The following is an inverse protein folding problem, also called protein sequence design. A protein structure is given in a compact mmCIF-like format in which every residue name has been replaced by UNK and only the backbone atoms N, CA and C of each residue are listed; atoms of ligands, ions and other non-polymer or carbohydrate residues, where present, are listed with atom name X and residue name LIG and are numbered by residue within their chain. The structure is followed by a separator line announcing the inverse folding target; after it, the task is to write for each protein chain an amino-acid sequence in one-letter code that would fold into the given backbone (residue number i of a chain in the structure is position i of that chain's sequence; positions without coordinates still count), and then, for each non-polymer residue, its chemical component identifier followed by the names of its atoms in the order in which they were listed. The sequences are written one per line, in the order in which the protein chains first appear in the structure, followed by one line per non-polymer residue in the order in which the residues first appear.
data_IF_741556286729
#
_entry.id   IF_741556286729
#
_cell.length_a   1.000
_cell.length_b   1.000
_cell.length_c   1.000
_cell.angle_alpha   90.00
_cell.angle_beta   90.00
_cell.angle_gamma   90.00
#
_symmetry.space_group_name_H-M   'P 1'
#
loop_
_entity.id
_entity.type
_entity.pdbx_description
1 polymer ?
#
# COMPACT_ATOMS: atom_id res chain seq x y z
N UNK A 1 -11.40 -11.47 -6.28
CA UNK A 1 -10.96 -10.44 -6.89
C UNK A 1 -12.30 -10.23 -8.68
N UNK A 2 -13.18 -10.77 -8.32
CA UNK A 2 -14.18 -10.40 -9.53
C UNK A 2 -14.76 -9.01 -10.01
N UNK A 3 -14.75 -7.94 -9.17
CA UNK A 3 -14.78 -6.83 -9.81
C UNK A 3 -14.28 -6.05 -10.76
N UNK A 4 -12.58 -6.92 -11.05
CA UNK A 4 -11.86 -5.98 -11.63
C UNK A 4 -12.39 -7.01 -13.15
N UNK A 5 -13.26 -8.27 -13.36
CA UNK A 5 -12.96 -8.77 -15.02
C UNK A 5 -13.31 -7.97 -15.93
N UNK A 6 -14.00 -6.98 -16.02
CA UNK A 6 -13.78 -6.32 -17.25
C UNK A 6 -12.78 -5.58 -17.74
N UNK A 7 -11.84 -5.44 -17.08
CA UNK A 7 -10.36 -4.79 -16.62
C UNK A 7 -9.32 -4.71 -16.01
N UNK A 8 -8.47 -5.91 -16.18
CA UNK A 8 -7.43 -5.83 -14.91
C UNK A 8 -5.91 -5.57 -15.32
N UNK A 9 -5.65 -5.72 -14.45
CA UNK A 9 -3.56 -5.87 -14.98
C UNK A 9 -3.58 -7.24 -13.97
N UNK A 10 -4.05 -8.26 -13.81
CA UNK A 10 -4.05 -9.33 -12.74
C UNK A 10 -4.21 -10.47 -14.08
N UNK A 11 -3.81 -11.99 -13.90
CA UNK A 11 -4.31 -12.93 -14.26
C UNK A 11 -5.21 -13.58 -13.58
N UNK A 12 -5.99 -14.93 -14.56
CA UNK A 12 -6.97 -15.66 -13.27
C UNK A 12 -5.64 -16.25 -12.43
N UNK A 13 -4.50 -16.50 -12.61
CA UNK A 13 -3.74 -17.65 -11.45
C UNK A 13 -3.46 -16.51 -10.77
N UNK A 14 -3.10 -15.39 -10.72
CA UNK A 14 -2.91 -14.20 -9.64
C UNK A 14 -4.25 -13.88 -8.93
N UNK A 15 -5.58 -13.79 -9.59
CA UNK A 15 -6.58 -13.59 -9.07
C UNK A 15 -7.11 -15.07 -8.00
N UNK A 16 -7.15 -16.07 -8.40
CA UNK A 16 -6.85 -17.25 -7.22
C UNK A 16 -6.19 -17.57 -6.16
N UNK A 17 -5.10 -16.96 -6.11
CA UNK A 17 -3.88 -16.84 -5.27
C UNK A 17 -4.06 -15.94 -4.53
N UNK A 18 -4.67 -14.91 -4.44
CA UNK A 18 -4.72 -14.00 -3.58
C UNK A 18 -5.78 -13.86 -2.49
N UNK A 19 -6.48 -15.39 -2.56
CA UNK A 19 -7.19 -15.77 -1.36
C UNK A 19 -6.65 -16.67 -0.89
N UNK A 20 -5.43 -17.60 -1.13
CA UNK A 20 -4.96 -18.55 -0.47
C UNK A 20 -3.53 -18.52 0.60
N UNK A 21 -3.90 -19.18 1.87
CA UNK A 21 -3.07 -18.33 2.82
C UNK A 21 -1.78 -19.10 2.23
N UNK A 22 -0.13 -17.80 2.50
CA UNK A 22 0.77 -18.57 1.72
C UNK A 22 1.15 -18.53 0.36
N UNK A 23 0.24 -18.13 -0.11
CA UNK A 23 0.36 -17.59 -2.01
C UNK A 23 1.70 -17.87 -2.53
N UNK A 24 2.33 -18.25 -3.53
CA UNK A 24 3.35 -18.00 -4.07
C UNK A 24 3.23 -16.28 -4.78
N UNK A 25 2.67 -15.54 -5.01
CA UNK A 25 2.90 -14.01 -5.03
C UNK A 25 3.77 -13.56 -3.75
N UNK A 26 3.49 -13.35 -2.53
CA UNK A 26 4.32 -12.90 -1.59
C UNK A 26 4.93 -13.93 -0.62
N UNK A 27 4.61 -15.36 -0.39
CA UNK A 27 4.36 -16.65 0.33
C UNK A 27 4.26 -16.10 2.12
N UNK A 28 3.22 -15.13 1.99
CA UNK A 28 2.98 -14.70 2.90
C UNK A 28 1.66 -15.11 3.76
N UNK A 29 2.20 -14.85 5.32
CA UNK A 29 1.62 -15.63 6.23
C UNK A 29 0.76 -14.40 7.04
N UNK A 30 -0.83 -14.85 6.61
CA UNK A 30 -1.48 -13.76 7.80
C UNK A 30 -1.69 -14.36 8.84
N UNK A 31 -1.41 -15.32 9.12
CA UNK A 31 -1.55 -16.03 10.94
C UNK A 31 -0.32 -16.01 11.34
N UNK A 32 0.54 -14.70 11.26
CA UNK A 32 2.26 -15.17 11.78
C UNK A 32 1.91 -14.22 13.55
N UNK A 33 0.77 -14.36 14.00
CA UNK A 33 0.54 -14.32 16.11
C UNK A 33 -0.56 -14.93 15.66
N UNK A 34 -0.86 -16.28 15.25
CA UNK A 34 -1.99 -16.93 15.56
C UNK A 34 -2.94 -16.56 14.46
N UNK A 35 -4.17 -17.33 14.46
CA UNK A 35 -5.36 -17.23 13.24
C UNK A 35 -5.81 -15.88 13.16
N UNK A 36 -5.65 -15.31 11.91
CA UNK A 36 -6.24 -14.32 11.53
C UNK A 36 -7.79 -14.22 11.54
N UNK A 37 -8.56 -13.26 11.91
CA UNK A 37 -10.32 -13.04 11.76
C UNK A 37 -10.70 -13.18 10.38
N UNK A 38 -11.40 -14.08 10.13
CA UNK A 38 -11.65 -13.93 8.36
C UNK A 38 -12.53 -12.78 8.40
N UNK A 39 -13.17 -12.07 8.97
CA UNK A 39 -13.43 -10.67 9.12
C UNK A 39 -12.36 -9.26 8.55
N UNK A 40 -11.31 -9.54 9.27
CA UNK A 40 -9.85 -8.86 8.60
C UNK A 40 -8.96 -9.51 7.58
N UNK A 41 -8.87 -10.74 7.06
CA UNK A 41 -8.27 -11.64 6.32
C UNK A 41 -8.65 -11.46 5.12
N UNK A 42 -10.30 -10.97 4.85
CA UNK A 42 -11.11 -10.50 3.80
C UNK A 42 -10.30 -9.40 3.37
N UNK A 43 -10.08 -8.93 4.05
CA UNK A 43 -9.25 -6.78 3.73
C UNK A 43 -8.49 -6.96 3.01
N UNK A 44 -7.62 -8.35 3.45
CA UNK A 44 -6.24 -8.50 2.81
C UNK A 44 -6.07 -8.96 1.56
N UNK A 45 -7.00 -9.89 1.71
CA UNK A 45 -7.64 -10.22 -0.57
C UNK A 45 -7.73 -9.39 -0.98
N UNK A 46 -9.26 -8.60 -0.30
CA UNK A 46 -9.59 -7.30 -1.32
C UNK A 46 -8.43 -6.02 -1.88
N UNK A 47 -7.37 -6.11 -0.45
CA UNK A 47 -5.76 -5.30 -1.12
C UNK A 47 -5.11 -6.14 -2.11
N UNK A 48 -4.88 -7.06 -1.46
CA UNK A 48 -3.86 -7.60 -2.82
C UNK A 48 -5.11 -7.80 -4.08
N UNK A 49 -5.85 -8.14 -4.18
CA UNK A 49 -6.99 -7.85 -5.53
C UNK A 49 -7.11 -5.94 -6.00
N UNK A 50 -7.28 -5.23 -4.98
CA UNK A 50 -6.91 -4.10 -5.75
C UNK A 50 -5.38 -3.56 -6.07
N UNK A 51 -4.37 -4.03 -5.12
CA UNK A 51 -3.41 -4.05 -5.99
C UNK A 51 -2.87 -4.55 -7.42
N UNK A 52 -3.33 -5.48 -7.11
CA UNK A 52 -2.47 -6.62 -8.39
C UNK A 52 -3.53 -6.30 -9.54
N UNK A 53 -5.08 -6.11 -9.74
CA UNK A 53 -6.08 -5.85 -10.29
C UNK A 53 -6.21 -4.84 -11.10
N UNK A 54 -6.09 -3.12 -10.45
CA UNK A 54 -6.65 -2.26 -10.60
C UNK A 54 -5.92 -1.92 -12.11
N UNK A 55 -6.29 -1.05 -13.02
CA UNK A 55 -5.85 -0.95 -13.88
C UNK A 55 -6.10 0.73 -13.81
N UNK A 56 -6.46 1.30 -12.46
CA UNK A 56 -6.78 3.03 -12.24
C UNK A 56 -5.66 3.21 -11.32
N UNK A 57 -4.70 2.85 -10.71
CA UNK A 57 -3.61 3.36 -9.45
C UNK A 57 -2.63 3.75 -10.49
N UNK A 58 -2.38 4.03 -11.87
CA UNK A 58 -1.50 4.95 -12.63
C UNK A 58 -1.33 6.13 -11.96
N UNK A 59 -1.93 7.29 -11.33
CA UNK A 59 -1.91 8.59 -11.20
C UNK A 59 -0.67 8.42 -10.09
N UNK A 60 -0.63 7.58 -9.15
CA UNK A 60 0.12 7.35 -7.89
C UNK A 60 1.10 6.39 -8.03
N UNK A 61 1.91 5.47 -9.07
CA UNK A 61 3.15 4.45 -9.58
C UNK A 61 4.21 5.44 -9.67
N UNK A 62 4.52 5.28 -8.50
CA UNK A 62 6.36 5.86 -8.09
C UNK A 62 7.59 4.42 -8.19
N UNK A 63 9.08 5.07 -9.04
CA UNK A 63 9.81 4.23 -8.88
C UNK A 63 9.94 3.36 -7.56
N UNK A 64 10.42 2.23 -7.92
CA UNK A 64 11.14 1.30 -6.26
C UNK A 64 12.24 0.97 -6.19
N UNK A 65 13.40 0.96 -5.63
CA UNK A 65 14.53 0.47 -5.28
C UNK A 65 14.43 -1.00 -4.61
N UNK A 66 13.59 -1.65 -5.22
CA UNK A 66 13.43 -2.91 -5.00
C UNK A 66 13.94 -4.53 -5.77
N UNK A 67 14.19 -5.28 -5.28
CA UNK A 67 14.89 -6.56 -6.13
C UNK A 67 13.31 -7.03 -6.97
N UNK A 68 12.81 -7.05 -6.16
CA UNK A 68 11.33 -7.90 -7.00
C UNK A 68 10.27 -6.91 -7.81
N UNK A 69 10.63 -5.66 -7.64
CA UNK A 69 9.89 -4.53 -8.27
C UNK A 69 10.56 -3.21 -8.67
N UNK A 70 10.07 -2.97 -10.09
CA UNK A 70 10.36 -1.81 -10.57
C UNK A 70 9.46 -0.26 -9.96
N UNK A 71 8.66 -0.77 -9.70
CA UNK A 71 7.50 0.17 -9.59
C UNK A 71 6.50 -0.26 -8.64
N UNK A 72 5.95 0.87 -7.77
CA UNK A 72 4.84 0.90 -6.53
C UNK A 72 4.04 1.90 -6.62
N UNK A 73 2.76 1.94 -5.99
CA UNK A 73 2.08 2.58 -5.42
C UNK A 73 2.31 3.48 -4.21
N UNK A 74 2.33 4.69 -4.14
CA UNK A 74 2.49 6.03 -3.17
C UNK A 74 1.40 6.40 -2.88
N UNK A 75 0.80 6.59 -1.47
CA UNK A 75 -0.41 7.70 -1.56
C UNK A 75 -0.96 7.73 -2.23
N UNK A 76 -1.80 6.56 -2.34
CA UNK A 76 -3.25 6.37 -2.81
C UNK A 76 -4.49 6.62 -1.63
N UNK A 77 -4.96 7.64 -2.32
CA UNK A 77 -6.52 8.33 -1.43
C UNK A 77 -7.23 7.41 -1.04
N UNK A 78 -7.47 6.13 -0.17
CA UNK A 78 -8.31 5.80 0.02
C UNK A 78 -9.54 5.88 0.77
N UNK A 79 -10.23 5.80 0.74
CA UNK A 79 -11.83 5.95 0.72
C UNK A 79 -12.09 6.12 2.45
N UNK A 80 -12.80 6.67 2.98
CA UNK A 80 -12.51 6.82 4.43
C UNK A 80 -13.33 5.91 4.95
N UNK A 81 -14.71 5.28 4.59
CA UNK A 81 -15.50 4.03 4.68
C UNK A 81 -14.24 2.72 4.43
N UNK A 82 -13.39 2.65 3.45
CA UNK A 82 -12.77 1.77 3.20
C UNK A 82 -11.37 1.26 4.27
N UNK A 83 -10.62 2.28 4.50
CA UNK A 83 -9.81 2.69 5.53
C UNK A 83 -10.80 2.03 6.98
N UNK A 84 -11.69 2.62 7.70
CA UNK A 84 -12.31 2.26 8.86
C UNK A 84 -13.09 0.92 9.13
N UNK A 85 -13.43 0.89 7.76
CA UNK A 85 -13.96 -0.63 7.89
C UNK A 85 -12.90 -2.00 8.08
N UNK A 86 -11.97 -2.03 7.14
CA UNK A 86 -10.65 -2.67 7.64
C UNK A 86 -10.00 -2.54 9.18
N UNK A 87 -9.95 -1.43 9.41
CA UNK A 87 -9.59 -1.04 10.75
C UNK A 87 -10.78 -2.28 11.96
N UNK A 88 -11.85 -1.89 11.81
CA UNK A 88 -13.18 -2.10 12.55
C UNK A 88 -12.96 -3.79 12.66
N UNK A 89 -12.85 -4.04 11.84
CA UNK A 89 -12.91 -5.54 11.07
C UNK A 89 -11.49 -6.09 12.18
N UNK A 90 -10.43 -5.91 12.02
CA UNK A 90 -9.32 -6.21 12.43
C UNK A 90 -8.56 -5.84 14.00
N UNK A 91 -9.66 -4.68 14.43
CA UNK A 91 -9.10 -4.14 15.94
C UNK A 91 -9.03 -5.42 17.09
N UNK A 92 -9.51 -6.87 16.56
CA UNK A 92 -9.28 -7.69 17.47
C UNK A 92 -8.84 -8.57 17.26
N UNK A 93 -7.93 -8.65 15.80
CA UNK A 93 -6.82 -9.52 15.82
C UNK A 93 -5.44 -8.97 16.11
N UNK A 94 -4.94 -9.62 16.22
CA UNK A 94 -3.24 -9.30 17.11
C UNK A 94 -2.25 -9.33 16.09
N UNK A 95 -1.31 -8.47 15.90
CA UNK A 95 0.03 -8.68 14.94
C UNK A 95 1.40 -8.03 15.76
N UNK A 96 2.78 -8.67 15.48
CA UNK A 96 3.85 -8.42 15.63
C UNK A 96 4.61 -6.59 15.31
N UNK A 97 3.67 -6.48 14.57
CA UNK A 97 4.75 -5.33 13.82
C UNK A 97 3.06 -4.33 12.84
N UNK A 98 4.10 -2.92 13.14
CA UNK A 98 3.29 -2.04 12.44
C UNK A 98 3.44 -1.97 10.85
N UNK A 99 4.66 -2.47 10.62
CA UNK A 99 4.70 -2.52 8.79
C UNK A 99 5.28 -3.55 8.17
N UNK A 100 4.14 -4.02 7.83
CA UNK A 100 4.32 -5.17 7.22
C UNK A 100 5.25 -5.15 5.43
N UNK A 101 5.55 -4.38 5.12
CA UNK A 101 5.74 -4.37 3.98
C UNK A 101 8.08 -4.75 3.95
N UNK A 102 8.61 -4.62 5.46
CA UNK A 102 9.75 -4.65 5.42
C UNK A 102 9.95 -5.45 6.66
N UNK A 103 11.22 -6.02 6.81
CA UNK A 103 11.71 -6.52 8.37
C UNK A 103 10.71 -7.58 8.77
N UNK A 104 10.77 -8.40 7.73
CA UNK A 104 10.12 -10.09 8.63
C UNK A 104 11.72 -10.95 8.90
N UNK A 105 11.02 -12.03 9.68
CA UNK A 105 12.13 -12.74 9.35
C UNK A 105 11.38 -13.92 8.70
N UNK A 106 12.20 -14.60 7.56
CA UNK A 106 11.97 -15.40 6.26
C UNK A 106 13.30 -16.48 6.28
N UNK A 107 13.49 -16.98 7.86
CA UNK A 107 14.46 -17.85 7.66
C UNK A 107 14.02 -19.27 7.36
N UNK A 108 15.07 -20.15 6.60
CA UNK A 108 14.94 -21.08 5.71
C UNK A 108 14.77 -22.66 6.97
N UNK A 109 14.43 -22.38 7.98
CA UNK A 109 14.58 -23.16 9.08
C UNK A 109 13.32 -24.30 9.06
N UNK A 110 12.08 -23.45 8.84
CA UNK A 110 10.68 -24.83 8.67
C UNK A 110 10.12 -24.61 7.13
N UNK A 111 9.54 -25.66 6.87
CA UNK A 111 9.77 -26.49 5.34
C UNK A 111 8.98 -25.60 4.42
N UNK A 112 8.30 -24.27 4.74
CA UNK A 112 7.84 -23.23 4.15
C UNK A 112 8.34 -21.87 4.40
N UNK A 113 9.13 -21.08 3.27
CA UNK A 113 9.90 -19.90 3.31
C UNK A 113 8.94 -18.66 3.89
N UNK A 114 7.99 -18.67 5.03
CA UNK A 114 7.09 -17.93 5.33
C UNK A 114 7.67 -16.74 5.78
N UNK A 115 6.72 -15.36 6.36
CA UNK A 115 7.34 -14.11 6.96
C UNK A 115 7.07 -14.56 8.50
N UNK A 116 7.86 -14.71 8.95
CA UNK A 116 7.76 -14.70 10.88
C UNK A 116 7.74 -13.50 11.44
N UNK A 117 7.37 -13.61 12.59
CA UNK A 117 7.79 -12.47 13.70
C UNK A 117 9.38 -12.31 13.81
N UNK A 118 9.95 -10.63 13.78
CA UNK A 118 11.05 -10.63 14.31
C UNK A 118 11.44 -11.25 15.21
N UNK A 119 12.85 -11.27 15.44
CA UNK A 119 13.69 -11.77 16.94
C UNK A 119 13.01 -10.41 17.86
N UNK A 120 12.25 -11.03 18.69
CA UNK A 120 11.88 -10.30 20.06
C UNK A 120 10.87 -9.60 19.71
N UNK A 121 9.98 -9.26 18.66
CA UNK A 121 8.91 -8.92 18.37
C UNK A 121 7.69 -9.65 19.16
N UNK A 122 6.90 -9.02 19.44
CA UNK A 122 5.68 -9.50 20.53
C UNK A 122 4.25 -9.52 20.18
N UNK A 123 3.66 -10.02 19.62
CA UNK A 123 2.33 -10.44 19.02
C UNK A 123 0.76 -8.92 20.36
N UNK A 124 0.93 -8.43 19.79
CA UNK A 124 -0.23 -7.30 20.29
C UNK A 124 -1.29 -7.33 20.09
N UNK A 125 -2.78 -6.96 20.39
CA UNK A 125 -3.74 -6.54 20.17
C UNK A 125 -3.73 -5.41 18.92
N UNK A 126 -4.22 -5.37 18.11
CA UNK A 126 -4.07 -4.65 16.72
C UNK A 126 -3.86 -2.98 16.48
N UNK A 127 -4.84 -3.11 18.09
CA UNK A 127 -5.27 -1.14 18.32
C UNK A 127 -4.04 -0.70 19.11
N UNK A 128 -3.28 -1.90 19.56
CA UNK A 128 -1.86 -0.77 20.31
C UNK A 128 -0.87 -0.51 19.32
N UNK A 129 -0.69 -1.52 18.38
CA UNK A 129 0.03 -1.66 16.91
C UNK A 129 -0.48 -0.30 16.45
N UNK A 130 -1.74 -0.60 15.86
CA UNK A 130 -2.21 0.70 15.32
C UNK A 130 -3.46 1.72 15.93
N UNK A 131 -2.94 2.37 16.18
CA UNK A 131 -3.98 3.18 17.28
C UNK A 131 -5.25 3.81 16.48
N UNK A 132 -4.88 4.07 15.80
CA UNK A 132 -6.05 4.35 14.16
C UNK A 132 -5.93 3.88 12.98
N UNK A 133 -7.70 4.40 12.53
CA UNK A 133 -7.96 3.22 11.24
C UNK A 133 -6.51 4.60 10.33
N UNK A 134 -6.31 5.62 10.28
CA UNK A 134 -5.35 6.07 9.29
C UNK A 134 -3.21 5.64 9.55
N UNK A 135 -3.35 5.37 11.13
CA UNK A 135 -2.15 4.88 11.22
C UNK A 135 -2.18 3.07 10.55
N UNK A 136 -3.13 2.79 10.79
CA UNK A 136 -2.98 1.61 10.13
C UNK A 136 -2.86 1.62 8.70
N UNK A 137 -3.52 2.20 7.59
CA UNK A 137 -3.68 2.20 6.36
C UNK A 137 -2.57 3.00 5.78
N UNK A 138 -1.86 3.75 6.28
CA UNK A 138 -1.17 4.45 6.33
C UNK A 138 0.75 3.99 6.23
N UNK A 139 0.54 2.93 7.20
CA UNK A 139 2.16 2.62 7.52
C UNK A 139 2.06 1.00 7.52
N UNK A 140 0.95 0.39 7.20
CA UNK A 140 0.89 -1.13 7.24
C UNK A 140 1.85 -1.65 5.73
N UNK A 141 1.58 -0.93 5.39
CA UNK A 141 2.47 -1.01 3.47
C UNK A 141 3.58 -0.15 2.96
N UNK A 142 3.98 0.44 4.12
CA UNK A 142 4.72 1.81 3.97
C UNK A 142 4.19 3.05 3.03
N UNK A 143 3.02 3.37 3.12
CA UNK A 143 2.55 4.40 2.34
C UNK A 143 2.38 4.32 1.25
N UNK A 144 1.83 2.84 0.76
CA UNK A 144 0.78 2.51 -0.52
C UNK A 144 -0.08 3.16 -0.16
N UNK A 145 -1.32 3.36 0.85
CA UNK A 145 -2.34 4.43 0.93
C UNK A 145 -2.03 5.78 1.94
N UNK A 146 -3.25 6.47 1.49
CA UNK A 146 -3.23 7.83 2.30
C UNK A 146 -4.62 8.22 3.00
N UNK A 147 -4.75 8.35 4.29
CA UNK A 147 -5.74 8.15 4.96
C UNK A 147 -6.38 9.16 4.03
N UNK A 148 -7.59 9.27 4.06
CA UNK A 148 -8.31 10.47 3.67
C UNK A 148 -9.95 11.08 4.35
N UNK A 149 -10.40 11.72 4.62
CA UNK A 149 -11.51 12.52 4.90
C UNK A 149 -12.99 12.18 3.76
N UNK A 150 -12.59 12.00 2.60
CA UNK A 150 -13.53 11.74 1.37
C UNK A 150 -14.47 9.94 1.29
N UNK A 151 -15.72 10.33 1.30
CA UNK A 151 -16.61 9.24 1.35
C UNK A 151 -16.60 8.84 0.19
N UNK A 152 -17.25 7.03 0.00
CA UNK A 152 -17.36 6.96 -1.25
C UNK A 152 -17.50 7.37 -2.26
N UNK A 153 -19.02 7.96 -2.21
CA UNK A 153 -19.78 8.89 -3.38
C UNK A 153 -19.04 10.06 -3.22
N UNK A 154 -17.86 10.62 -3.02
CA UNK A 154 -16.81 12.15 -3.54
C UNK A 154 -16.17 11.93 -5.26
N UNK A 155 -16.52 10.52 -5.48
CA UNK A 155 -15.51 10.79 -6.42
C UNK A 155 -14.39 10.83 -6.40
N UNK A 156 -13.50 11.67 -5.31
CA UNK A 156 -11.99 11.09 -4.97
C UNK A 156 -10.87 10.68 -4.30
N UNK A 157 -11.77 10.02 -4.17
CA UNK A 157 -11.10 8.74 -3.37
C UNK A 157 -10.89 7.27 -3.58
N UNK A 158 -10.00 6.67 -4.16
CA UNK A 158 -10.39 5.09 -4.27
C UNK A 158 -10.97 4.27 -3.25
N UNK A 159 -11.69 3.22 -3.91
CA UNK A 159 -12.45 2.52 -3.59
C UNK A 159 -11.40 0.61 -3.41
N UNK A 160 -11.41 -0.04 -2.69
CA UNK A 160 -11.48 -1.22 -3.03
C UNK A 160 -12.10 -2.17 -2.97
N UNK A 161 -13.38 -1.53 -1.83
CA UNK A 161 -14.58 -2.25 -2.18
C UNK A 161 -16.03 -1.71 -3.02
N UNK A 162 -16.39 -1.69 -4.06
CA UNK A 162 -17.53 -1.43 -4.69
C UNK A 162 -18.43 -2.62 -5.63
N UNK A 163 -19.29 -2.25 -5.75
CA UNK A 163 -20.60 -3.25 -6.91
C UNK A 163 -20.71 -2.46 -7.95
N UNK A 164 -21.04 -3.11 -8.81
CA UNK A 164 -21.10 -2.87 -10.16
C UNK A 164 -19.98 -2.03 -11.06
N UNK A 165 -20.19 -1.17 -11.87
CA UNK A 165 -19.12 -0.30 -12.28
C UNK A 165 -18.01 -0.06 -11.35
N UNK A 166 -16.80 0.08 -12.62
CA UNK A 166 -15.86 0.28 -10.99
C UNK A 166 -15.32 2.11 -11.26
N UNK A 167 -15.93 2.43 -9.74
CA UNK A 167 -15.89 4.02 -9.62
C UNK A 167 -14.53 4.53 -9.99
N UNK A 168 -13.20 4.07 -9.35
CA UNK A 168 -11.84 4.08 -9.67
C UNK A 168 -11.49 4.84 -10.74
N UNK A 169 -12.37 4.47 -12.11
CA UNK A 169 -12.07 5.00 -13.40
C UNK A 169 -12.40 6.61 -12.88
N UNK A 170 -13.19 7.22 -12.69
CA UNK A 170 -13.75 8.67 -12.64
C UNK A 170 -12.76 9.24 -11.93
N UNK A 171 -12.01 8.68 -10.12
CA UNK A 171 -11.37 8.73 -9.33
C UNK A 171 -9.74 9.14 -10.31
N UNK A 172 -9.22 8.27 -10.79
CA UNK A 172 -8.18 8.20 -11.55
C UNK A 172 -7.90 9.45 -12.57
N UNK A 173 -9.25 9.98 -13.48
CA UNK A 173 -9.11 10.52 -14.42
C UNK A 173 -9.33 11.71 -13.57
N UNK A 174 -10.10 12.10 -12.54
CA UNK A 174 -9.77 13.62 -11.90
C UNK A 174 -8.38 13.99 -11.52
N UNK A 175 -7.64 12.79 -10.95
CA UNK A 175 -6.10 12.86 -10.59
C UNK A 175 -5.34 13.40 -11.49
N UNK A 176 -5.40 12.64 -12.79
CA UNK A 176 -4.39 13.40 -13.98
C UNK A 176 -5.06 14.20 -14.46
N UNK A 177 -6.28 14.91 -14.39
CA UNK A 177 -6.63 15.95 -14.86
C UNK A 177 -7.05 17.42 -14.51
N UNK A 178 -6.72 17.53 -13.12
CA UNK A 178 -6.81 18.85 -12.27
C UNK A 178 -6.41 18.61 -10.87
N UNK A 179 -5.16 17.63 -10.53
CA UNK A 179 -4.92 17.69 -9.18
C UNK A 179 -3.64 18.57 -8.72
N UNK A 180 -3.76 19.87 -8.19
CA UNK A 180 -2.12 20.01 -8.33
C UNK A 180 -1.28 19.00 -7.36
N UNK A 181 -0.32 19.14 -9.20
CA UNK A 181 1.11 18.41 -8.63
C UNK A 181 1.46 19.32 -7.79
N UNK A 182 1.94 18.59 -6.30
CA UNK A 182 2.63 18.85 -5.68
C UNK A 182 4.07 19.46 -6.65
N UNK A 183 4.61 20.42 -6.71
CA UNK A 183 5.64 20.53 -7.56
C UNK A 183 6.70 19.83 -6.98
N UNK A 184 7.39 18.94 -7.59
CA UNK A 184 8.48 18.60 -7.26
C UNK A 184 9.39 19.46 -7.37
N UNK A 185 10.27 20.05 -6.22
CA UNK A 185 10.62 21.11 -6.16
C UNK A 185 11.71 21.34 -7.58
N UNK A 186 11.48 22.61 -8.42
CA UNK A 186 12.21 23.16 -9.49
C UNK A 186 14.15 23.10 -8.52
N UNK A 187 14.32 22.11 -9.11
CA UNK A 187 16.19 22.59 -8.70
C UNK A 187 16.62 23.66 -9.93
N UNK A 188 16.57 25.28 -8.97
CA UNK A 188 16.93 26.26 -9.27
C UNK A 188 18.39 25.90 -9.66
N UNK A 189 18.42 26.22 -11.04
CA UNK A 189 19.91 26.27 -11.45
C UNK A 189 20.89 27.76 -10.78
N UNK A 190 21.74 27.05 -9.78
CA UNK A 190 22.72 27.77 -9.29
C UNK A 190 23.47 28.84 -10.44
N UNK A 191 23.89 30.04 -10.33
CA UNK A 191 25.05 30.44 -11.47
C UNK A 191 26.29 30.05 -11.04
N UNK A 192 26.50 29.37 -11.96
CA UNK A 192 28.76 30.05 -11.37
C UNK A 192 29.11 31.06 -11.53
N UNK A 193 29.20 31.62 -10.58
CA UNK A 193 29.96 33.00 -10.20
C UNK A 193 31.23 32.33 -10.39
N UNK A 194 31.99 33.48 -11.72
CA UNK A 194 33.16 32.93 -12.25
C UNK A 194 34.28 33.61 -11.53
N UNK A 195 34.28 33.19 -10.38
CA UNK A 195 36.16 34.75 -9.70
C UNK A 195 37.12 34.18 -10.72
N UNK A 196 37.14 36.15 -11.05
CA UNK A 196 38.89 35.68 -12.11
C UNK A 196 39.55 35.97 -10.64
N UNK A 197 40.63 35.34 -10.52
CA UNK A 197 42.05 35.72 -9.85
C UNK A 197 42.53 36.59 -9.98
N UNK A 198 42.23 37.95 -9.69
CA UNK A 198 43.22 39.21 -9.70
C UNK A 198 44.23 38.83 -8.81
N UNK A 199 45.59 38.47 -8.65
CA UNK A 199 46.75 38.99 -7.95
C UNK A 199 46.81 40.92 -8.15
N UNK A 200 47.34 41.38 -6.65
CA UNK A 200 48.45 41.90 -6.98
C UNK A 200 48.68 42.06 -5.19
N UNK A 201 49.87 42.34 -4.61
CA UNK A 201 50.42 42.69 -3.70
C UNK A 201 50.49 43.62 -2.89
N UNK A 202 50.70 43.30 -2.08
CA UNK A 202 51.30 43.49 -1.01
C UNK A 202 52.06 42.51 -0.09
#
# INVERSE_FOLDING_TARGET
CEPWKENACCTANTSAEAHEDNSYLYNFNWDHCGIMSEKCKRHFIQDTCFYECSPHLGPWIQPAEESWRKERILDVPLCLEDCESWYNDCKDDITCKDNWHKGWNWSTGVCLCINQCPRNAVCRKWTEVYPTSQVMCEKIWSNSYKYTTLTKDSGRCMQMWFTGPNPNRKVAEYYLNGAPRTAAMATSPTPFLAVPLLMLLQ
#
